data_IF_981994393030
#
_entry.id   IF_981994393030
#
_cell.length_a   1.000
_cell.length_b   1.000
_cell.length_c   1.000
_cell.angle_alpha   90.00
_cell.angle_beta   90.00
_cell.angle_gamma   90.00
#
_symmetry.space_group_name_H-M   'P 1'
#
loop_
_entity.id
_entity.type
_entity.pdbx_description
1 polymer ?
#
# COMPACT_ATOMS: atom_id res chain seq x y z
N UNK A 1 19.20 7.50 32.37
CA UNK A 1 18.93 8.70 31.94
C UNK A 1 19.36 8.87 30.43
N UNK A 2 19.88 8.33 29.59
CA UNK A 2 19.87 8.37 28.09
C UNK A 2 18.86 7.45 27.54
N UNK A 3 18.48 6.56 27.95
CA UNK A 3 17.00 5.88 27.58
C UNK A 3 15.63 6.50 27.44
N UNK A 4 15.49 7.37 28.85
CA UNK A 4 14.70 8.20 29.42
C UNK A 4 14.72 9.26 28.30
N UNK A 5 15.63 10.20 28.36
CA UNK A 5 15.80 11.08 26.93
C UNK A 5 15.96 10.96 25.67
N UNK A 6 15.85 9.62 24.92
CA UNK A 6 15.61 8.93 24.06
C UNK A 6 13.98 8.42 23.79
N UNK A 7 13.25 8.31 25.02
CA UNK A 7 12.11 7.85 24.94
C UNK A 7 10.89 9.67 24.77
N UNK A 8 11.92 10.70 25.40
CA UNK A 8 11.18 12.00 25.82
C UNK A 8 11.14 12.48 24.18
N UNK A 9 12.35 12.41 23.26
CA UNK A 9 12.69 12.67 22.35
C UNK A 9 11.71 12.25 20.87
N UNK A 10 11.53 11.28 21.60
CA UNK A 10 10.34 9.85 20.53
C UNK A 10 8.94 10.47 20.63
N UNK A 11 8.51 11.06 22.09
CA UNK A 11 7.15 10.61 21.94
C UNK A 11 7.02 12.63 21.50
N UNK A 12 7.89 13.33 22.09
CA UNK A 12 7.98 14.78 20.92
C UNK A 12 8.12 14.77 19.77
N UNK A 13 8.72 13.75 19.06
CA UNK A 13 8.60 13.65 17.65
C UNK A 13 7.24 13.09 17.08
N UNK A 14 6.89 12.00 17.91
CA UNK A 14 5.50 11.21 17.41
C UNK A 14 4.21 12.72 17.11
N UNK A 15 4.49 13.37 18.74
CA UNK A 15 3.13 14.63 18.38
C UNK A 15 3.42 15.82 17.86
N UNK A 16 4.52 15.50 17.52
CA UNK A 16 4.62 16.67 16.38
C UNK A 16 4.14 16.16 15.07
N UNK A 17 4.40 15.05 14.69
CA UNK A 17 4.29 14.02 13.48
C UNK A 17 2.40 14.15 13.52
N UNK A 18 2.14 13.96 14.81
CA UNK A 18 0.56 13.65 14.68
C UNK A 18 -0.26 15.22 14.46
N UNK A 19 0.14 16.42 14.54
CA UNK A 19 0.04 17.87 14.50
C UNK A 19 0.04 17.92 13.46
N UNK A 20 1.28 17.67 12.57
CA UNK A 20 1.15 17.99 10.83
C UNK A 20 0.35 17.06 10.41
N UNK A 21 -0.03 16.01 10.60
CA UNK A 21 -1.01 15.24 9.77
C UNK A 21 -1.96 15.91 9.64
N UNK A 22 -3.16 16.23 10.58
CA UNK A 22 -4.14 17.21 11.14
C UNK A 22 -3.99 18.06 10.21
N UNK A 23 -2.55 18.99 10.03
CA UNK A 23 -2.23 20.56 9.12
C UNK A 23 -2.10 19.98 7.24
N UNK A 24 -2.55 18.88 7.48
CA UNK A 24 -1.50 18.55 5.85
C UNK A 24 -3.57 18.06 5.73
N UNK A 25 -3.93 16.97 6.12
CA UNK A 25 -4.85 16.49 5.84
C UNK A 25 -6.20 17.08 5.18
N UNK A 26 -6.29 18.65 5.91
CA UNK A 26 -7.30 19.66 6.34
C UNK A 26 -7.27 20.42 4.45
N UNK A 27 -5.78 21.01 4.01
CA UNK A 27 -5.96 21.05 2.48
C UNK A 27 -6.25 20.56 2.06
N UNK A 28 -5.80 19.19 1.80
CA UNK A 28 -6.47 17.88 1.00
C UNK A 28 -8.39 18.03 1.04
N UNK A 29 -8.46 17.97 2.04
CA UNK A 29 -9.53 17.76 2.16
C UNK A 29 -10.61 19.12 1.56
N UNK A 30 -10.03 20.35 2.03
CA UNK A 30 -10.65 21.23 1.30
C UNK A 30 -10.12 21.22 -0.24
N UNK A 31 -9.24 20.82 -1.29
CA UNK A 31 -9.03 20.72 -2.49
C UNK A 31 -10.22 19.44 -2.98
N UNK A 32 -10.29 18.29 -2.13
CA UNK A 32 -11.89 17.19 -2.47
C UNK A 32 -12.81 17.86 -2.73
N UNK A 33 -13.31 19.08 -2.06
CA UNK A 33 -14.60 19.98 -2.01
C UNK A 33 -14.23 20.57 -3.21
N UNK A 34 -13.54 21.57 -3.19
CA UNK A 34 -13.30 22.10 -4.49
C UNK A 34 -13.28 21.35 -5.79
N UNK A 35 -12.58 20.27 -5.69
CA UNK A 35 -12.40 19.49 -6.79
C UNK A 35 -13.98 19.11 -7.25
N UNK A 36 -14.51 18.89 -6.32
CA UNK A 36 -16.34 17.99 -6.04
C UNK A 36 -16.79 19.50 -7.14
N UNK A 37 -17.11 20.59 -6.43
CA UNK A 37 -17.92 21.77 -6.69
C UNK A 37 -17.65 22.14 -8.16
N UNK A 38 -16.21 21.78 -8.86
CA UNK A 38 -15.85 22.19 -10.27
C UNK A 38 -16.31 20.73 -11.00
N UNK A 39 -16.60 19.82 -10.45
CA UNK A 39 -17.31 18.77 -11.60
C UNK A 39 -18.33 18.94 -11.87
N UNK A 40 -18.92 19.00 -10.83
CA UNK A 40 -21.06 19.34 -10.77
C UNK A 40 -20.97 20.91 -11.17
N UNK A 41 -20.18 22.06 -11.40
CA UNK A 41 -20.55 23.09 -12.54
C UNK A 41 -20.38 22.47 -13.75
N UNK A 42 -18.62 21.55 -14.43
CA UNK A 42 -18.55 21.72 -15.60
C UNK A 42 -17.70 19.67 -15.42
N UNK A 43 -18.57 19.11 -15.73
CA UNK A 43 -18.35 17.42 -15.12
C UNK A 43 -16.88 17.23 -16.80
N UNK A 44 -17.44 17.91 -17.78
CA UNK A 44 -16.59 17.27 -19.10
C UNK A 44 -14.98 17.60 -19.16
N UNK A 45 -14.91 18.78 -17.98
CA UNK A 45 -13.60 19.36 -18.05
C UNK A 45 -12.26 18.26 -17.94
N UNK A 46 -11.16 18.07 -19.39
CA UNK A 46 -10.65 17.42 -19.27
C UNK A 46 -9.54 17.20 -18.04
N UNK A 47 -9.08 18.43 -17.43
CA UNK A 47 -8.01 19.02 -16.61
C UNK A 47 -8.71 18.07 -14.99
N UNK A 48 -9.72 17.94 -14.38
CA UNK A 48 -10.46 17.31 -13.77
C UNK A 48 -10.29 16.07 -13.56
N UNK A 49 -10.05 15.59 -14.77
CA UNK A 49 -9.32 13.56 -14.20
C UNK A 49 -8.16 13.95 -13.77
N UNK A 50 -6.73 14.73 -14.34
CA UNK A 50 -5.29 14.65 -13.94
C UNK A 50 -5.55 15.45 -12.46
N UNK A 51 -6.35 16.29 -12.30
CA UNK A 51 -6.61 17.47 -10.61
C UNK A 51 -6.75 15.98 -9.51
N UNK A 52 -7.46 15.36 -10.02
CA UNK A 52 -8.12 14.45 -9.08
C UNK A 52 -6.70 13.00 -8.73
N UNK A 53 -6.03 12.92 -10.12
CA UNK A 53 -5.11 11.27 -9.62
C UNK A 53 -4.16 12.25 -9.04
N UNK A 54 -3.86 13.97 -9.52
CA UNK A 54 -2.47 14.11 -8.56
C UNK A 54 -2.91 14.52 -7.00
N UNK A 55 -4.18 14.68 -6.91
CA UNK A 55 -4.54 15.07 -5.52
C UNK A 55 -4.59 13.56 -4.78
N UNK A 56 -5.31 12.90 -5.55
CA UNK A 56 -5.23 10.65 -5.08
C UNK A 56 -3.36 10.93 -4.52
N UNK A 57 -2.56 10.98 -5.76
CA UNK A 57 -1.07 10.58 -5.19
C UNK A 57 -0.80 11.32 -3.99
N UNK A 58 -1.05 12.58 -3.88
CA UNK A 58 -0.18 13.56 -2.50
C UNK A 58 -0.90 12.83 -1.22
N UNK A 59 -2.13 12.35 -1.29
CA UNK A 59 -2.96 11.80 -0.05
C UNK A 59 -1.70 10.21 0.19
N UNK A 60 -1.41 9.63 -1.01
CA UNK A 60 -1.17 8.32 -0.93
C UNK A 60 0.46 8.38 -0.39
N UNK A 61 1.56 9.60 -0.74
CA UNK A 61 2.27 9.88 -0.52
C UNK A 61 2.27 10.53 1.48
N UNK A 62 1.69 11.48 1.75
CA UNK A 62 1.37 11.76 2.87
C UNK A 62 1.23 10.55 3.96
N UNK A 63 0.30 9.87 3.55
CA UNK A 63 -0.06 8.32 4.22
C UNK A 63 0.68 7.44 4.64
N UNK A 64 1.45 7.66 3.35
CA UNK A 64 3.05 6.34 3.32
C UNK A 64 4.21 7.56 4.64
N UNK A 65 4.72 8.99 4.89
CA UNK A 65 5.19 9.23 5.50
C UNK A 65 4.87 8.64 6.64
N UNK A 66 3.12 9.40 7.55
CA UNK A 66 2.47 8.93 8.64
C UNK A 66 2.67 7.58 8.87
N UNK A 67 2.75 6.34 8.28
CA UNK A 67 3.04 4.86 8.33
C UNK A 67 4.69 4.76 8.35
N UNK A 68 5.75 5.53 8.16
CA UNK A 68 6.81 5.09 8.16
C UNK A 68 7.38 5.99 9.06
N UNK A 69 7.09 7.18 10.04
CA UNK A 69 7.17 7.66 11.42
C UNK A 69 6.38 6.55 12.15
N UNK A 70 5.07 6.56 12.07
CA UNK A 70 4.54 5.09 12.98
C UNK A 70 5.42 4.00 12.95
N UNK A 71 5.86 3.37 12.30
CA UNK A 71 6.40 1.97 12.36
C UNK A 71 7.58 1.60 13.38
N UNK A 72 8.22 2.98 13.68
CA UNK A 72 9.01 2.64 14.90
C UNK A 72 8.51 2.26 16.40
N UNK A 73 6.96 2.92 16.89
CA UNK A 73 6.52 2.16 17.79
C UNK A 73 5.77 1.12 17.84
N UNK A 74 5.44 0.78 16.73
CA UNK A 74 4.43 -0.19 15.89
C UNK A 74 4.47 -1.46 16.81
N UNK A 75 5.56 -1.87 17.60
CA UNK A 75 5.47 -2.95 18.24
C UNK A 75 5.02 -2.83 19.81
N UNK A 76 4.21 -1.91 20.27
CA UNK A 76 3.66 -1.32 21.59
C UNK A 76 2.35 -1.32 20.78
N UNK A 77 1.88 -1.26 19.51
CA UNK A 77 0.77 -0.68 19.35
C UNK A 77 -0.30 -1.84 18.15
N UNK A 78 0.32 -2.93 17.79
CA UNK A 78 0.07 -3.94 17.10
C UNK A 78 -1.36 -4.55 17.96
N UNK A 79 -2.50 -4.66 17.28
CA UNK A 79 -3.61 -5.05 17.63
C UNK A 79 -3.92 -6.22 17.02
N UNK A 80 -3.54 -7.53 17.46
CA UNK A 80 -4.03 -8.65 16.60
C UNK A 80 -5.72 -9.56 16.87
N UNK A 81 -6.10 -9.58 15.66
CA UNK A 81 -7.65 -9.95 16.24
C UNK A 81 -7.84 -10.95 14.60
N UNK A 82 -9.30 -11.55 14.81
CA UNK A 82 -9.68 -12.25 13.96
C UNK A 82 -10.61 -11.35 13.04
N UNK A 83 -10.43 -11.23 11.75
CA UNK A 83 -10.65 -10.23 10.91
C UNK A 83 -10.67 -11.31 9.34
N UNK A 84 -11.81 -10.81 8.59
CA UNK A 84 -12.21 -11.22 7.49
C UNK A 84 -11.49 -10.37 6.21
N UNK A 85 -10.46 -11.31 5.91
CA UNK A 85 -9.44 -10.58 4.68
C UNK A 85 -10.65 -10.27 3.29
N UNK A 86 -11.77 -10.85 2.88
CA UNK A 86 -12.83 -10.49 2.14
C UNK A 86 -12.79 -9.11 2.30
N UNK A 87 -13.25 -8.18 3.75
CA UNK A 87 -13.50 -6.83 4.13
C UNK A 87 -12.41 -6.28 3.71
N UNK A 88 -11.06 -6.57 4.11
CA UNK A 88 -9.97 -5.74 3.92
C UNK A 88 -9.93 -5.23 2.26
N UNK A 89 -9.42 -6.76 1.39
CA UNK A 89 -10.22 -6.44 0.30
C UNK A 89 -10.63 -5.18 -0.58
N UNK A 90 -12.20 -5.60 -0.12
CA UNK A 90 -13.10 -4.61 -0.74
C UNK A 90 -13.01 -3.80 -0.07
N UNK A 91 -12.87 -3.02 1.02
CA UNK A 91 -12.44 -1.81 1.33
C UNK A 91 -11.13 -0.87 0.38
N UNK A 92 -9.96 -1.81 0.45
CA UNK A 92 -8.86 -1.36 -0.30
C UNK A 92 -9.30 -1.05 -1.66
N UNK A 93 -9.97 -2.08 -2.32
CA UNK A 93 -10.10 -2.03 -3.72
C UNK A 93 -11.58 -0.53 -4.03
N UNK A 94 -12.29 -0.66 -3.65
CA UNK A 94 -13.32 0.80 -2.72
C UNK A 94 -12.50 1.98 -3.25
N UNK A 95 -11.80 2.45 -2.30
CA UNK A 95 -10.55 3.65 -2.15
C UNK A 95 -10.07 4.01 -3.42
N UNK A 96 -9.43 2.51 -4.45
CA UNK A 96 -8.73 2.99 -5.46
C UNK A 96 -9.84 2.79 -6.76
N UNK A 97 -10.91 2.65 -6.35
CA UNK A 97 -11.79 2.27 -7.40
C UNK A 97 -12.32 3.32 -8.90
N UNK A 98 -11.68 4.77 -8.07
CA UNK A 98 -11.77 5.84 -9.05
C UNK A 98 -10.51 5.69 -10.21
N UNK A 99 -8.99 5.13 -9.68
CA UNK A 99 -8.32 4.72 -10.67
C UNK A 99 -8.48 3.83 -11.28
N UNK A 100 -9.01 2.66 -10.54
CA UNK A 100 -9.30 1.51 -11.93
C UNK A 100 -10.06 2.36 -13.11
N UNK A 101 -11.38 3.04 -12.90
CA UNK A 101 -12.39 3.56 -14.10
C UNK A 101 -11.27 4.72 -14.88
N UNK A 102 -10.48 5.54 -14.13
CA UNK A 102 -9.88 6.37 -15.19
C UNK A 102 -8.86 6.26 -15.70
N UNK A 103 -8.16 5.22 -15.12
CA UNK A 103 -7.19 4.07 -16.04
C UNK A 103 -7.40 3.03 -17.12
N UNK A 104 -8.90 2.62 -17.11
CA UNK A 104 -9.58 1.63 -17.90
C UNK A 104 -8.99 0.29 -17.28
N UNK A 105 -8.24 0.09 -16.16
CA UNK A 105 -7.55 -1.25 -15.57
C UNK A 105 -8.77 -2.44 -15.20
N UNK A 106 -8.85 -3.24 -15.67
CA UNK A 106 -9.89 -4.46 -15.41
C UNK A 106 -9.20 -5.01 -13.92
N UNK A 107 -9.93 -4.98 -12.64
CA UNK A 107 -10.31 -5.91 -11.78
C UNK A 107 -11.06 -7.15 -11.88
N UNK A 108 -9.94 -8.31 -11.74
CA UNK A 108 -10.45 -10.01 -11.92
C UNK A 108 -10.41 -9.78 -10.40
N UNK A 109 -11.72 -9.74 -9.84
CA UNK A 109 -11.78 -9.78 -8.28
C UNK A 109 -12.10 -11.57 -7.74
N UNK A 110 -11.80 -12.48 -6.96
CA UNK A 110 -12.58 -13.69 -6.62
C UNK A 110 -12.56 -13.34 -5.15
N UNK A 111 -13.93 -13.56 -4.49
CA UNK A 111 -13.91 -13.16 -3.02
C UNK A 111 -12.92 -14.43 -2.31
N UNK A 112 -12.21 -13.69 -1.28
CA UNK A 112 -11.65 -14.60 -0.78
C UNK A 112 -12.30 -14.38 0.93
N UNK A 113 -12.81 -15.50 1.23
CA UNK A 113 -13.72 -16.26 2.06
C UNK A 113 -13.22 -16.82 3.08
N UNK A 114 -12.10 -15.54 3.69
CA UNK A 114 -10.64 -16.27 4.81
C UNK A 114 -10.78 -15.75 6.05
N UNK A 115 -10.68 -16.11 7.39
CA UNK A 115 -10.61 -15.15 8.50
C UNK A 115 -8.97 -15.41 8.49
N UNK A 116 -8.42 -13.94 9.34
CA UNK A 116 -6.89 -14.10 9.64
C UNK A 116 -6.74 -13.49 10.67
N UNK A 117 -5.73 -14.09 11.22
CA UNK A 117 -5.42 -13.27 12.41
C UNK A 117 -4.38 -12.52 12.19
N UNK A 118 -4.72 -11.17 12.28
CA UNK A 118 -3.21 -10.03 12.29
C UNK A 118 -4.23 -8.26 11.99
N UNK A 119 -3.02 -7.60 12.33
CA UNK A 119 -3.98 -5.99 12.83
C UNK A 119 -4.50 -6.02 12.00
N UNK A 120 -6.17 -5.39 11.43
CA UNK A 120 -6.64 -5.10 10.26
C UNK A 120 -6.26 -3.57 9.56
N UNK A 121 -5.60 -2.55 10.31
CA UNK A 121 -5.12 -1.27 9.85
C UNK A 121 -3.77 -1.69 9.37
N UNK A 122 -2.71 -2.58 9.76
CA UNK A 122 -1.43 -2.75 9.03
C UNK A 122 -1.38 -3.78 7.70
N UNK A 123 -2.47 -4.53 7.94
CA UNK A 123 -2.93 -5.24 6.97
C UNK A 123 -3.37 -4.37 5.49
N UNK A 124 -4.33 -3.57 5.77
CA UNK A 124 -4.76 -2.93 5.18
C UNK A 124 -4.07 -2.04 4.30
N UNK A 125 -2.51 -1.26 4.89
CA UNK A 125 -1.95 -0.34 4.64
C UNK A 125 -0.92 -1.70 3.38
N UNK A 126 -0.41 -2.52 3.84
CA UNK A 126 -0.06 -3.28 3.15
C UNK A 126 -0.80 -4.06 1.64
N UNK A 127 -2.00 -3.84 1.59
CA UNK A 127 -2.53 -4.51 0.59
C UNK A 127 -3.14 -3.46 -0.33
N UNK A 128 -3.07 -1.83 0.18
CA UNK A 128 -3.69 -0.61 -0.52
C UNK A 128 -2.22 -0.35 -1.19
N UNK A 129 -0.63 -0.49 -0.35
CA UNK A 129 0.32 0.17 -0.83
C UNK A 129 0.85 -1.22 -2.16
N UNK A 130 -0.06 -2.25 -1.93
CA UNK A 130 0.59 -3.13 -3.51
C UNK A 130 -0.73 -2.82 -4.38
N UNK A 131 -1.48 -2.95 -4.21
CA UNK A 131 -2.59 -2.10 -5.35
C UNK A 131 -2.27 -0.70 -5.74
N UNK A 132 -1.93 0.25 -4.86
CA UNK A 132 -1.05 1.37 -5.48
C UNK A 132 -0.17 1.38 -6.54
N UNK A 133 0.70 0.47 -6.15
CA UNK A 133 2.14 -0.28 -7.10
C UNK A 133 1.42 -0.91 -8.08
N UNK A 134 0.80 -1.97 -8.35
CA UNK A 134 -0.33 -2.43 -9.65
C UNK A 134 -0.50 -1.43 -10.42
N UNK A 135 -1.59 -0.46 -9.66
CA UNK A 135 -2.07 0.72 -10.45
C UNK A 135 -1.18 1.59 -11.19
N UNK A 136 0.16 1.83 -10.52
CA UNK A 136 0.92 2.39 -11.20
C UNK A 136 1.91 2.04 -11.87
N UNK A 137 2.11 0.81 -12.43
CA UNK A 137 2.94 0.08 -13.12
C UNK A 137 2.09 -0.47 -14.20
N UNK A 138 0.50 -0.96 -14.22
CA UNK A 138 -0.27 -1.36 -15.18
C UNK A 138 -0.27 -0.19 -16.31
N UNK A 139 -0.46 -0.75 -17.53
CA UNK A 139 -0.75 0.29 -18.36
C UNK A 139 -2.38 0.29 -18.58
N UNK A 140 -2.67 1.74 -19.56
CA UNK A 140 -4.34 2.12 -19.44
C UNK A 140 -5.00 0.57 -20.53
N UNK A 141 -5.70 0.09 -19.58
CA UNK A 141 -6.53 -0.90 -20.01
C UNK A 141 -5.87 -2.26 -19.85
N UNK A 142 -5.49 -2.32 -18.97
CA UNK A 142 -4.25 -3.66 -18.50
C UNK A 142 -5.35 -4.56 -17.35
N UNK A 143 -4.78 -5.40 -16.52
CA UNK A 143 -5.50 -6.01 -15.44
C UNK A 143 -4.96 -6.27 -14.25
N UNK A 144 -5.48 -6.61 -13.05
CA UNK A 144 -5.18 -6.46 -11.74
C UNK A 144 -6.12 -7.78 -11.71
N UNK A 145 -5.32 -8.81 -10.58
CA UNK A 145 -6.25 -9.66 -10.38
C UNK A 145 -6.00 -9.77 -9.18
N UNK A 146 -6.75 -10.14 -8.03
CA UNK A 146 -6.97 -10.73 -6.90
C UNK A 146 -7.56 -11.90 -6.27
N UNK A 147 -6.67 -12.71 -5.94
CA UNK A 147 -6.90 -14.31 -5.77
C UNK A 147 -6.58 -14.59 -4.49
N UNK A 148 -6.47 -15.91 -4.01
CA UNK A 148 -6.28 -17.26 -3.19
C UNK A 148 -5.33 -17.79 -4.22
N UNK A 149 -4.00 -18.28 -4.05
CA UNK A 149 -3.16 -19.42 -4.75
C UNK A 149 -2.75 -20.63 -3.20
N UNK A 150 -2.87 -21.59 -3.61
CA UNK A 150 -1.40 -22.23 -2.84
C UNK A 150 -0.19 -22.58 -3.44
N UNK A 151 0.67 -21.89 -2.33
CA UNK A 151 2.52 -22.29 -2.80
C UNK A 151 3.00 -22.84 -1.70
N UNK A 152 3.74 -23.82 -2.19
CA UNK A 152 4.39 -24.71 -1.38
C UNK A 152 3.33 -25.37 -0.24
N UNK A 153 2.24 -25.62 -0.45
CA UNK A 153 1.43 -26.34 0.47
C UNK A 153 0.98 -25.33 1.89
N UNK A 154 0.71 -23.94 1.25
CA UNK A 154 0.63 -22.72 1.65
C UNK A 154 -0.58 -21.64 1.21
N UNK A 155 -1.41 -21.47 1.42
CA UNK A 155 -2.63 -20.30 1.09
C UNK A 155 -2.08 -19.04 1.26
N UNK A 156 -1.99 -18.46 -0.26
CA UNK A 156 -1.39 -16.96 -0.04
C UNK A 156 -2.31 -16.43 -0.60
N UNK A 157 -2.54 -15.17 -0.46
CA UNK A 157 -3.16 -13.82 -1.06
C UNK A 157 -1.92 -13.29 -2.10
N UNK A 158 -2.80 -13.32 -3.03
CA UNK A 158 -1.87 -12.70 -4.66
C UNK A 158 -2.43 -11.68 -5.33
N UNK A 159 -1.69 -10.49 -5.45
CA UNK A 159 -2.39 -9.65 -6.42
C UNK A 159 -1.28 -9.58 -7.35
N UNK A 160 -2.05 -9.54 -8.34
CA UNK A 160 -1.14 -9.68 -9.70
C UNK A 160 -1.72 -8.81 -10.72
N UNK A 161 -1.08 -7.87 -11.92
CA UNK A 161 -1.17 -7.08 -12.35
C UNK A 161 -0.07 -7.67 -13.68
N UNK A 162 -0.44 -7.32 -15.02
CA UNK A 162 0.15 -7.41 -16.14
C UNK A 162 0.75 -6.22 -17.00
N UNK A 163 1.04 -5.00 -15.86
CA UNK A 163 1.75 -4.61 -16.21
C UNK A 163 3.42 -4.27 -16.93
N UNK A 164 4.41 -3.50 -16.41
CA UNK A 164 5.60 -3.26 -17.52
C UNK A 164 6.93 -4.32 -16.56
N UNK A 165 6.36 -4.71 -15.35
CA UNK A 165 7.12 -6.04 -14.81
C UNK A 165 8.41 -5.38 -14.39
N UNK A 166 9.36 -6.19 -13.34
CA UNK A 166 10.52 -5.98 -13.10
C UNK A 166 11.51 -6.60 -13.04
N UNK A 167 12.89 -5.61 -13.81
CA UNK A 167 14.34 -6.53 -14.08
C UNK A 167 14.83 -7.90 -13.20
N UNK A 168 15.39 -8.83 -13.38
CA UNK A 168 15.62 -9.84 -12.34
C UNK A 168 16.60 -9.44 -11.70
N UNK A 169 17.61 -8.46 -12.24
CA UNK A 169 18.41 -7.71 -11.19
C UNK A 169 18.05 -6.44 -10.15
N UNK A 170 16.72 -6.03 -9.95
CA UNK A 170 16.36 -5.27 -9.29
C UNK A 170 15.41 -6.19 -8.58
N UNK A 171 14.82 -7.15 -8.56
CA UNK A 171 14.21 -8.00 -7.77
C UNK A 171 14.30 -8.24 -6.57
N UNK A 172 15.68 -8.89 -5.97
CA UNK A 172 16.07 -9.06 -4.97
C UNK A 172 16.30 -7.72 -3.74
N UNK A 173 15.87 -6.26 -4.57
CA UNK A 173 16.58 -4.85 -3.90
C UNK A 173 15.23 -4.17 -3.61
N UNK A 174 13.79 -5.11 -4.28
CA UNK A 174 12.97 -4.14 -4.37
C UNK A 174 12.12 -4.29 -2.73
N UNK A 175 12.86 -4.50 -1.40
CA UNK A 175 12.17 -4.40 -0.01
C UNK A 175 13.52 -3.34 -0.01
N UNK A 176 14.04 -3.17 -0.16
CA UNK A 176 15.05 -2.05 0.30
C UNK A 176 14.78 -0.58 0.33
N UNK A 177 14.97 0.11 1.57
CA UNK A 177 14.78 1.10 1.67
C UNK A 177 15.25 2.05 0.58
N UNK A 178 14.74 2.87 0.59
CA UNK A 178 14.84 3.84 -0.66
C UNK A 178 15.18 3.34 -2.49
N UNK A 179 15.11 2.01 -2.40
CA UNK A 179 15.31 1.26 -3.61
C UNK A 179 13.93 1.62 -4.73
N UNK A 180 14.92 2.26 -6.01
CA UNK A 180 13.33 2.60 -6.88
C UNK A 180 13.63 1.78 -8.17
N UNK A 181 14.69 0.51 -7.96
CA UNK A 181 14.69 0.09 -9.74
C UNK A 181 15.34 0.97 -10.97
N UNK A 182 14.96 0.62 -11.74
CA UNK A 182 15.06 0.73 -13.33
C UNK A 182 13.81 2.18 -13.36
N UNK A 183 12.95 0.99 -13.44
CA UNK A 183 11.43 1.53 -13.89
C UNK A 183 10.98 2.91 -12.70
N UNK A 184 11.54 2.78 -11.69
CA UNK A 184 11.31 4.08 -10.47
C UNK A 184 12.29 5.32 -10.86
N UNK A 185 13.15 5.22 -11.50
CA UNK A 185 14.64 6.07 -11.70
C UNK A 185 13.80 6.89 -12.72
N UNK A 186 13.24 5.93 -13.82
CA UNK A 186 12.49 6.77 -15.34
C UNK A 186 11.66 7.77 -15.13
N UNK A 187 10.85 6.98 -13.81
CA UNK A 187 9.86 7.83 -13.58
C UNK A 187 9.58 9.27 -13.11
N UNK A 188 10.85 8.97 -12.09
CA UNK A 188 11.17 9.96 -11.22
C UNK A 188 10.18 10.55 -10.05
N UNK A 189 9.01 9.56 -9.70
CA UNK A 189 8.27 9.82 -8.93
C UNK A 189 7.73 8.43 -7.59
N UNK A 190 9.04 8.12 -7.93
CA UNK A 190 8.78 7.01 -6.69
C UNK A 190 9.73 7.03 -5.59
N UNK A 191 9.51 6.85 -4.54
CA UNK A 191 10.57 7.20 -3.01
C UNK A 191 11.04 6.18 -2.46
N UNK A 192 10.81 4.73 -3.06
CA UNK A 192 11.21 3.52 -2.71
C UNK A 192 10.91 2.94 -1.29
N UNK A 193 10.13 3.67 -0.91
CA UNK A 193 9.94 3.62 0.61
C UNK A 193 8.67 2.81 0.91
N UNK A 194 7.72 2.42 -0.02
CA UNK A 194 6.85 1.74 0.24
C UNK A 194 6.59 0.40 0.40
N UNK A 195 7.19 -0.51 -0.73
CA UNK A 195 7.93 -2.00 -0.48
C UNK A 195 7.97 -2.07 0.42
N UNK A 196 9.26 -1.24 1.05
CA UNK A 196 10.26 -1.60 2.05
C UNK A 196 9.20 -1.12 3.22
N UNK A 197 8.10 -0.87 3.53
CA UNK A 197 7.11 -0.31 4.58
C UNK A 197 6.64 -1.71 4.45
N UNK A 198 6.22 -2.43 3.56
CA UNK A 198 5.24 -3.32 3.47
C UNK A 198 6.03 -4.52 4.32
N UNK A 199 7.60 -4.55 3.51
CA UNK A 199 8.23 -5.87 3.79
C UNK A 199 8.25 -6.00 5.79
N UNK A 200 8.82 -4.86 6.53
CA UNK A 200 8.95 -4.33 7.79
C UNK A 200 7.69 -4.71 8.30
N UNK A 201 6.56 -4.28 8.21
CA UNK A 201 5.32 -4.27 8.55
C UNK A 201 4.77 -5.42 8.68
N UNK A 202 4.73 -6.67 7.41
CA UNK A 202 4.79 -8.03 7.55
C UNK A 202 5.73 -8.65 8.27
N UNK A 203 6.87 -8.38 8.50
CA UNK A 203 7.90 -9.15 9.29
C UNK A 203 7.24 -8.74 10.78
N UNK A 204 7.19 -7.83 11.46
CA UNK A 204 6.80 -7.58 12.34
C UNK A 204 4.93 -8.24 13.07
N UNK A 205 4.32 -8.29 11.83
CA UNK A 205 3.22 -9.11 12.28
C UNK A 205 3.44 -10.84 12.31
N UNK A 206 4.32 -10.96 11.93
CA UNK A 206 4.81 -12.52 12.01
C UNK A 206 4.43 -13.40 10.46
N UNK A 207 3.71 -12.33 9.58
CA UNK A 207 3.47 -12.85 8.12
C UNK A 207 4.88 -12.75 6.63
N UNK A 208 4.17 -13.28 6.14
CA UNK A 208 5.40 -12.96 4.86
C UNK A 208 4.78 -12.45 3.40
N UNK A 209 6.03 -12.26 3.26
CA UNK A 209 5.65 -11.26 1.76
C UNK A 209 6.93 -11.21 0.96
N UNK A 210 6.07 -12.01 -0.41
CA UNK A 210 7.44 -12.03 -1.80
C UNK A 210 7.15 -11.92 -3.19
N UNK A 211 7.36 -11.41 -3.96
CA UNK A 211 7.43 -11.11 -5.02
C UNK A 211 8.16 -11.49 -6.30
N UNK A 212 7.55 -12.26 -7.53
CA UNK A 212 7.35 -12.66 -8.85
C UNK A 212 7.45 -11.90 -9.68
N UNK A 213 8.32 -11.49 -11.05
CA UNK A 213 7.55 -10.62 -11.74
C UNK A 213 8.80 -10.87 -13.04
N UNK A 214 8.17 -10.39 -14.35
CA UNK A 214 9.09 -10.40 -15.59
C UNK A 214 8.50 -9.49 -16.19
N UNK A 215 9.81 -8.77 -16.97
CA UNK A 215 9.91 -7.62 -17.64
C UNK A 215 8.78 -7.82 -18.92
N UNK A 216 7.55 -6.58 -19.30
CA UNK A 216 6.54 -7.11 -19.97
C UNK A 216 4.99 -8.38 -19.54
N UNK A 217 5.17 -9.01 -18.61
CA UNK A 217 4.30 -10.08 -18.10
C UNK A 217 3.85 -9.51 -16.80
N UNK A 218 4.43 -8.48 -16.13
CA UNK A 218 3.89 -7.90 -15.12
C UNK A 218 4.47 -8.46 -13.49
N UNK A 219 3.94 -8.39 -12.39
CA UNK A 219 4.22 -8.89 -11.19
C UNK A 219 2.60 -9.36 -10.26
N UNK A 220 3.29 -10.17 -9.52
CA UNK A 220 2.71 -11.18 -8.56
C UNK A 220 3.39 -10.75 -7.48
N UNK A 221 2.35 -10.30 -6.63
CA UNK A 221 2.71 -9.86 -5.06
C UNK A 221 1.71 -11.30 -4.29
N UNK A 222 2.78 -11.60 -3.20
CA UNK A 222 2.53 -13.14 -2.57
C UNK A 222 2.32 -12.62 -0.94
N UNK A 223 1.13 -12.53 -0.46
CA UNK A 223 1.40 -12.41 1.04
C UNK A 223 0.72 -13.80 1.81
N UNK A 224 1.73 -14.15 2.49
CA UNK A 224 1.25 -15.47 3.49
C UNK A 224 1.17 -14.94 4.65
N UNK A 225 -0.54 -14.93 5.18
CA UNK A 225 -0.80 -14.42 6.17
C UNK A 225 -1.21 -15.02 7.48
N UNK A 226 -0.15 -16.82 7.16
CA UNK A 226 -0.31 -17.68 8.30
C UNK A 226 0.53 -17.46 9.21
N UNK A 227 0.36 -17.05 11.09
CA UNK A 227 1.40 -16.49 11.75
C UNK A 227 2.05 -18.09 12.23
N UNK A 228 3.21 -18.11 11.79
CA UNK A 228 4.13 -19.27 12.77
C UNK A 228 3.69 -19.05 13.77
N UNK A 229 3.09 -20.45 14.20
CA UNK A 229 2.94 -20.68 15.71
C UNK A 229 4.92 -20.61 16.32
N UNK A 230 4.17 -19.26 17.13
CA UNK A 230 5.52 -18.96 18.48
C UNK A 230 5.35 -20.67 19.02
N UNK A 231 6.08 -21.42 19.15
CA UNK A 231 6.30 -22.68 20.44
C UNK A 231 7.16 -21.53 21.02
N UNK A 232 6.78 -21.33 22.27
CA UNK A 232 7.51 -20.79 23.43
C UNK A 232 8.82 -22.18 23.95
N UNK A 233 10.01 -22.44 23.26
CA UNK A 233 10.79 -23.30 23.85
C UNK A 233 11.00 -23.05 25.35
#
# INVERSE_FOLDING_TARGET
>A
ELKSEARIKGQDLSDYYGMWVHQIKTPIAAMHILLQSVEDENPALPELKEMKMELFKMEQYVEMVLTYLRMEDMSGDLQFEKVSLDKILKQSVRKYSQMFVLQKIRLDYRPVERIVLTDEKWLEFVIEQILSNALKYTKNGGEIRICLEEKRGRECLVIEDNGIGIQAEDLPRVFEKGFTGYNGRADKKSTGIGLYLCKKIMDKMGHKIWINSEVGKGTRVYLELTRQEWNPE
#
